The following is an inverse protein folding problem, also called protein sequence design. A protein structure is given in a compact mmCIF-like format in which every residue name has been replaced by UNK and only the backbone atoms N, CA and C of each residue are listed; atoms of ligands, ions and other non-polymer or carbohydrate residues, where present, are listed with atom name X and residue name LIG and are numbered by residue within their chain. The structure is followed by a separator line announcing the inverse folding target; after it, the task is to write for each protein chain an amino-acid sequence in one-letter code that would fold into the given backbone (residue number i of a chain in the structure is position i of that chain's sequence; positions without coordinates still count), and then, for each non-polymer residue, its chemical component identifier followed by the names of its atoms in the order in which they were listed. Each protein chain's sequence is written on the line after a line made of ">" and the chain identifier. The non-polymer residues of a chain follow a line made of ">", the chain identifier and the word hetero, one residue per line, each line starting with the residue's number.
data_IF_375726435334
#
_entry.id   IF_375726435334
#
_cell.length_a   1.000
_cell.length_b   1.000
_cell.length_c   1.000
_cell.angle_alpha   90.00
_cell.angle_beta   90.00
_cell.angle_gamma   90.00
#
_symmetry.space_group_name_H-M   'P 1'
#
loop_
_entity.id
_entity.type
_entity.pdbx_description
1 polymer ?
#
# COMPACT_ATOMS: atom_id res chain seq x y z
N UNK A 1 -42.15 59.64 28.43
CA UNK A 1 -41.54 59.46 26.71
C UNK A 1 -40.22 58.15 26.76
N UNK A 2 -39.88 57.86 27.60
CA UNK A 2 -39.06 56.49 27.64
C UNK A 2 -39.48 55.34 27.22
N UNK A 3 -40.69 54.73 27.97
CA UNK A 3 -41.29 53.58 27.78
C UNK A 3 -41.46 53.13 26.78
N UNK A 4 -41.77 54.66 25.34
CA UNK A 4 -42.03 54.29 23.93
C UNK A 4 -40.93 54.06 23.26
N UNK A 5 -40.00 54.85 24.09
CA UNK A 5 -38.57 54.56 23.15
C UNK A 5 -37.85 53.44 23.38
N UNK A 6 -38.05 52.51 24.33
CA UNK A 6 -37.83 50.88 24.69
C UNK A 6 -38.42 50.17 23.75
N UNK A 7 -39.56 50.41 23.63
CA UNK A 7 -40.57 49.21 22.68
C UNK A 7 -39.97 49.36 21.35
N UNK A 8 -39.24 50.72 20.87
CA UNK A 8 -39.23 50.74 19.53
C UNK A 8 -38.04 50.17 19.10
N UNK A 9 -36.57 50.44 19.91
CA UNK A 9 -35.16 49.88 20.22
C UNK A 9 -35.74 47.88 20.71
N UNK A 10 -36.61 47.74 21.27
CA UNK A 10 -36.84 46.19 21.57
C UNK A 10 -37.03 45.93 20.33
N UNK A 11 -38.42 46.01 20.16
CA UNK A 11 -38.73 45.47 18.39
C UNK A 11 -37.79 45.58 16.94
N UNK A 12 -36.76 46.84 17.35
CA UNK A 12 -35.76 46.61 16.10
C UNK A 12 -34.33 45.62 16.29
N UNK A 13 -34.19 45.32 17.68
CA UNK A 13 -33.44 44.12 17.93
C UNK A 13 -34.20 42.86 17.56
N UNK A 14 -35.40 42.59 17.81
CA UNK A 14 -36.18 41.61 17.67
C UNK A 14 -35.93 41.47 16.37
N UNK A 15 -36.22 42.30 15.75
CA UNK A 15 -36.43 42.26 13.87
C UNK A 15 -34.72 41.46 13.81
N UNK A 16 -33.80 42.62 13.32
CA UNK A 16 -32.76 41.95 13.53
C UNK A 16 -32.27 40.49 13.68
N UNK A 17 -32.48 40.22 15.21
CA UNK A 17 -32.67 38.85 15.45
C UNK A 17 -32.70 38.09 14.64
N UNK A 18 -34.31 38.44 14.30
CA UNK A 18 -35.15 37.43 13.60
C UNK A 18 -34.44 37.23 12.15
N UNK A 19 -33.81 38.13 11.65
CA UNK A 19 -33.37 38.42 10.11
C UNK A 19 -31.94 37.41 9.99
N UNK A 20 -30.92 37.93 11.44
CA UNK A 20 -30.11 37.32 11.18
C UNK A 20 -29.99 35.98 11.60
N UNK A 21 -30.96 35.25 12.40
CA UNK A 21 -31.61 33.28 12.92
C UNK A 21 -32.25 32.64 11.48
N UNK A 22 -32.34 34.02 10.18
CA UNK A 22 -32.96 33.16 8.73
C UNK A 22 -31.79 32.69 8.11
N UNK A 23 -30.80 33.86 8.25
CA UNK A 23 -30.11 33.64 7.02
C UNK A 23 -28.57 32.35 7.75
N UNK A 24 -28.22 32.55 9.19
CA UNK A 24 -28.06 31.57 9.33
C UNK A 24 -28.23 30.06 9.36
N UNK A 25 -29.78 30.38 9.33
CA UNK A 25 -30.42 28.61 8.83
C UNK A 25 -30.54 28.26 7.74
N UNK A 26 -30.47 28.84 6.77
CA UNK A 26 -30.53 28.85 5.19
C UNK A 26 -29.21 29.12 4.91
N UNK A 27 -28.31 29.30 5.22
CA UNK A 27 -27.12 29.13 4.91
C UNK A 27 -26.22 27.50 4.61
N UNK A 28 -25.99 27.05 3.67
CA UNK A 28 -25.77 25.96 2.51
C UNK A 28 -24.04 26.68 2.54
N UNK A 29 -23.06 25.68 3.20
CA UNK A 29 -21.55 25.61 3.25
C UNK A 29 -21.39 24.92 1.57
N UNK A 30 -20.66 25.88 1.03
CA UNK A 30 -20.43 25.56 -0.83
C UNK A 30 -19.56 24.64 -0.41
N UNK A 31 -19.77 22.86 -1.08
CA UNK A 31 -18.78 21.74 -1.27
C UNK A 31 -17.72 22.23 -2.88
N UNK A 32 -16.66 21.30 -2.13
CA UNK A 32 -15.72 21.51 -2.64
C UNK A 32 -15.63 20.90 -4.56
N UNK A 33 -15.50 21.45 -5.32
CA UNK A 33 -15.97 21.05 -6.64
C UNK A 33 -14.97 21.42 -7.65
N UNK A 34 -14.44 20.12 -8.69
CA UNK A 34 -13.50 20.33 -9.74
C UNK A 34 -14.19 20.36 -10.75
N UNK A 35 -14.77 21.27 -11.69
CA UNK A 35 -15.12 21.77 -12.76
C UNK A 35 -14.31 21.13 -13.81
N UNK A 36 -12.63 20.46 -13.87
CA UNK A 36 -12.00 19.94 -14.60
C UNK A 36 -10.99 19.60 -14.34
N UNK A 37 -11.23 18.22 -13.24
CA UNK A 37 -10.06 17.67 -12.93
C UNK A 37 -9.62 16.85 -13.74
N UNK A 38 -8.30 16.63 -13.70
CA UNK A 38 -7.24 15.43 -14.53
C UNK A 38 -8.21 14.38 -14.47
N UNK A 39 -8.44 13.88 -13.44
CA UNK A 39 -9.39 12.18 -13.17
C UNK A 39 -10.30 12.38 -12.63
N UNK A 40 -11.47 11.76 -12.87
CA UNK A 40 -12.75 11.26 -12.57
C UNK A 40 -12.95 9.49 -12.15
N UNK A 41 -12.66 9.21 -11.75
CA UNK A 41 -12.36 7.50 -11.58
C UNK A 41 -12.91 6.77 -10.43
N UNK A 42 -13.31 5.66 -10.98
CA UNK A 42 -14.15 4.73 -10.08
C UNK A 42 -12.97 3.59 -9.86
N UNK A 43 -13.97 2.97 -8.75
CA UNK A 43 -12.88 1.18 -8.89
C UNK A 43 -12.94 0.77 -9.87
N UNK A 44 -11.84 0.36 -10.05
CA UNK A 44 -11.32 -0.72 -10.88
C UNK A 44 -11.34 0.11 -12.36
N UNK A 45 -11.03 1.24 -12.18
CA UNK A 45 -10.92 2.13 -13.68
C UNK A 45 -9.12 2.62 -13.63
N UNK A 46 -8.67 2.28 -14.64
CA UNK A 46 -6.81 2.47 -14.77
C UNK A 46 -6.75 4.03 -15.51
N UNK A 47 -5.75 4.38 -14.72
CA UNK A 47 -5.37 5.53 -15.93
C UNK A 47 -3.78 5.70 -15.68
N UNK A 48 -3.35 6.65 -17.06
CA UNK A 48 -1.71 7.00 -16.99
C UNK A 48 -1.45 7.81 -16.49
N UNK A 49 -0.25 7.88 -15.58
CA UNK A 49 0.56 9.33 -14.82
C UNK A 49 2.39 9.22 -15.71
N UNK A 50 2.68 10.58 -16.30
CA UNK A 50 4.13 10.35 -16.45
C UNK A 50 4.53 8.46 -17.46
N UNK A 51 3.71 7.81 -18.12
CA UNK A 51 3.62 6.68 -18.57
C UNK A 51 3.65 5.75 -17.49
N UNK A 52 3.31 5.40 -16.35
CA UNK A 52 3.31 4.44 -15.34
C UNK A 52 1.27 4.43 -15.47
N UNK A 53 0.70 3.06 -15.37
CA UNK A 53 -0.39 2.76 -15.01
C UNK A 53 -0.67 2.31 -14.12
N UNK A 54 -1.60 3.15 -13.65
CA UNK A 54 -2.27 2.74 -12.06
C UNK A 54 -3.83 2.47 -12.09
N UNK A 55 -4.07 1.68 -11.17
CA UNK A 55 -5.95 1.37 -11.51
C UNK A 55 -6.04 1.99 -9.70
N UNK A 56 -7.65 2.21 -9.86
CA UNK A 56 -8.73 2.34 -8.40
C UNK A 56 -8.88 1.16 -8.11
N UNK A 57 -7.91 0.43 -6.84
CA UNK A 57 -8.31 -0.79 -6.64
C UNK A 57 -9.57 -1.00 -5.84
N UNK A 58 -9.65 -0.10 -4.76
CA UNK A 58 -10.63 0.16 -3.92
C UNK A 58 -11.28 1.80 -3.75
N UNK A 59 -12.27 2.18 -3.16
CA UNK A 59 -13.28 3.52 -2.66
C UNK A 59 -13.81 3.06 -1.19
N UNK A 60 -13.55 3.79 -0.38
CA UNK A 60 -14.38 3.22 0.79
C UNK A 60 -15.21 4.80 1.41
N UNK A 61 -16.25 4.29 1.79
CA UNK A 61 -16.86 5.43 2.78
C UNK A 61 -17.29 4.81 3.75
N UNK A 62 -17.04 5.54 4.81
CA UNK A 62 -17.17 4.92 6.53
C UNK A 62 -17.97 5.96 7.40
N UNK A 63 -19.05 6.00 8.64
CA UNK A 63 -19.45 6.76 9.02
C UNK A 63 -18.76 7.09 10.32
N UNK A 64 -18.45 7.74 11.35
CA UNK A 64 -18.02 8.10 12.11
C UNK A 64 -18.84 9.00 12.99
N UNK A 65 -18.62 8.48 14.48
CA UNK A 65 -20.11 9.02 15.50
C UNK A 65 -18.45 9.71 16.40
N UNK A 66 -18.88 10.96 16.71
CA UNK A 66 -18.23 11.34 17.40
C UNK A 66 -18.69 11.36 19.43
N UNK A 67 -17.72 11.56 20.19
CA UNK A 67 -18.33 11.35 21.54
C UNK A 67 -19.23 12.17 21.46
N UNK A 68 -19.69 13.63 20.64
CA UNK A 68 -21.18 14.07 20.99
C UNK A 68 -22.12 13.46 20.01
N UNK A 69 -22.12 12.69 19.27
CA UNK A 69 -23.33 11.84 18.82
C UNK A 69 -23.18 12.52 17.03
N UNK A 70 -22.30 13.54 16.61
CA UNK A 70 -22.38 14.25 15.62
C UNK A 70 -21.65 12.80 14.32
N UNK A 71 -22.31 12.78 13.33
CA UNK A 71 -22.06 11.54 12.15
C UNK A 71 -21.11 12.23 11.38
N UNK A 72 -19.86 11.52 11.30
CA UNK A 72 -19.03 12.69 9.94
C UNK A 72 -18.52 11.37 9.40
N UNK A 73 -19.05 11.57 8.10
CA UNK A 73 -18.27 10.84 6.65
C UNK A 73 -16.62 10.74 6.58
N UNK A 74 -16.16 9.42 6.54
CA UNK A 74 -14.71 9.55 6.28
C UNK A 74 -14.61 8.74 4.59
N UNK A 75 -13.88 9.11 3.81
CA UNK A 75 -13.80 8.68 2.41
C UNK A 75 -11.91 8.87 2.39
N UNK A 76 -11.97 6.90 1.66
CA UNK A 76 -10.72 7.04 1.35
C UNK A 76 -10.74 5.90 -0.01
N UNK A 77 -9.08 5.84 -0.62
CA UNK A 77 -9.40 5.02 -1.57
C UNK A 77 -7.69 4.70 -1.39
N UNK A 78 -7.82 3.73 -2.68
CA UNK A 78 -6.42 2.74 -2.49
C UNK A 78 -6.23 2.70 -4.13
N UNK A 79 -4.98 3.09 -4.46
CA UNK A 79 -4.18 3.28 -6.16
C UNK A 79 -3.25 1.90 -5.97
N UNK A 80 -3.39 0.85 -6.88
CA UNK A 80 -2.47 0.14 -7.20
C UNK A 80 -1.56 0.49 -9.04
N UNK A 81 0.06 -0.11 -8.75
CA UNK A 81 0.15 -0.55 -9.63
C UNK A 81 0.78 -1.14 -9.76
N UNK A 82 2.01 -1.83 -11.15
CA UNK A 82 2.88 -3.03 -11.16
C UNK A 82 4.12 -2.02 -11.03
N UNK A 83 5.03 -2.65 -10.36
CA UNK A 83 6.45 -1.23 -9.86
C UNK A 83 7.52 -2.63 -10.39
N UNK A 84 8.29 -2.31 -10.38
CA UNK A 84 9.85 -2.85 -10.50
C UNK A 84 10.54 -2.67 -9.46
N UNK A 85 10.84 -3.64 -8.42
CA UNK A 85 11.37 -3.78 -7.30
C UNK A 85 12.42 -4.63 -6.67
N UNK A 86 13.57 -4.41 -6.53
CA UNK A 86 14.71 -5.05 -6.41
C UNK A 86 14.35 -6.63 -5.27
N UNK A 87 14.17 -7.55 -5.47
CA UNK A 87 13.78 -8.61 -4.77
C UNK A 87 14.95 -9.47 -4.30
N UNK A 88 14.91 -10.04 -3.35
CA UNK A 88 16.17 -11.36 -2.61
C UNK A 88 16.00 -12.16 -2.34
N UNK A 89 16.56 -13.52 -2.16
CA UNK A 89 16.41 -14.35 -1.63
C UNK A 89 17.83 -15.49 -1.14
N UNK A 90 17.32 -16.13 -0.15
CA UNK A 90 19.02 -16.51 0.81
C UNK A 90 18.35 -17.93 0.49
N UNK A 91 19.93 -18.89 -0.07
CA UNK A 91 19.59 -19.88 -0.28
C UNK A 91 21.08 -20.48 1.08
N UNK A 92 20.27 -21.46 2.61
CA UNK A 92 21.41 -21.67 3.13
C UNK A 92 22.36 -22.57 2.43
N UNK A 93 23.46 -22.65 3.47
CA UNK A 93 24.95 -23.66 2.74
C UNK A 93 23.97 -25.10 3.45
N UNK A 94 23.95 -25.89 2.54
CA UNK A 94 23.68 -26.98 2.49
C UNK A 94 22.70 -27.51 1.86
N UNK A 95 21.88 -26.62 1.80
CA UNK A 95 20.00 -26.49 1.13
C UNK A 95 19.94 -26.86 -0.34
N UNK A 96 19.02 -28.03 -0.53
CA UNK A 96 18.47 -27.95 -2.06
C UNK A 96 18.01 -26.94 -2.72
N UNK A 97 18.08 -26.96 -4.07
CA UNK A 97 17.89 -26.04 -4.53
C UNK A 97 17.28 -26.29 -5.82
N UNK A 98 16.20 -26.03 -6.23
CA UNK A 98 15.96 -26.12 -7.72
C UNK A 98 16.27 -25.29 -8.77
N UNK A 99 17.13 -25.68 -9.89
CA UNK A 99 17.74 -24.88 -10.68
C UNK A 99 17.72 -25.82 -12.01
N UNK A 100 17.52 -25.08 -13.25
CA UNK A 100 17.27 -25.46 -14.30
C UNK A 100 16.52 -27.29 -14.87
N UNK A 101 15.46 -27.18 -14.05
CA UNK A 101 14.80 -28.61 -13.95
C UNK A 101 15.20 -29.14 -12.82
N UNK A 102 16.55 -29.30 -12.22
CA UNK A 102 17.18 -30.40 -11.78
C UNK A 102 17.62 -29.95 -10.15
N UNK A 103 17.74 -30.82 -9.39
CA UNK A 103 18.60 -30.39 -7.53
C UNK A 103 19.80 -30.09 -7.75
N UNK A 104 19.80 -28.97 -6.88
CA UNK A 104 21.46 -29.02 -6.67
C UNK A 104 21.75 -28.40 -5.03
N UNK A 105 22.53 -28.87 -4.37
CA UNK A 105 22.83 -28.98 -2.94
C UNK A 105 23.53 -27.88 -3.02
N UNK A 106 23.66 -26.60 -2.49
CA UNK A 106 24.42 -25.18 -2.01
C UNK A 106 25.60 -25.88 -1.42
N UNK A 107 27.13 -25.50 -1.30
CA UNK A 107 28.26 -25.66 -1.04
C UNK A 107 28.50 -24.80 -0.62
N UNK A 108 29.16 -24.29 0.43
CA UNK A 108 30.12 -22.95 1.00
C UNK A 108 31.31 -23.50 1.60
N UNK A 109 31.84 -23.47 1.55
CA UNK A 109 33.81 -23.72 2.17
C UNK A 109 34.41 -22.33 2.46
N UNK A 110 34.14 -22.65 4.31
CA UNK A 110 35.89 -21.42 4.70
C UNK A 110 34.66 -20.50 5.71
N UNK A 111 35.85 -19.88 6.50
CA UNK A 111 35.06 -19.38 7.71
C UNK A 111 34.78 -17.79 6.97
N UNK A 112 35.14 -17.08 5.89
CA UNK A 112 35.11 -16.12 5.03
C UNK A 112 34.84 -16.13 3.34
N UNK A 113 33.81 -16.84 3.30
CA UNK A 113 34.10 -17.66 2.06
C UNK A 113 33.33 -16.21 0.83
N UNK A 114 33.59 -16.28 -0.48
CA UNK A 114 33.52 -15.50 -1.21
C UNK A 114 32.64 -15.96 -2.28
N UNK A 115 32.72 -17.42 -2.18
CA UNK A 115 31.93 -18.18 -3.41
C UNK A 115 31.72 -19.41 -2.95
N UNK A 116 30.62 -19.96 -3.62
CA UNK A 116 29.88 -21.14 -3.74
C UNK A 116 29.75 -22.32 -4.76
N UNK A 117 29.77 -23.33 -4.66
CA UNK A 117 29.87 -24.18 -5.00
C UNK A 117 27.78 -25.03 -5.13
N UNK A 118 27.19 -24.99 -6.32
CA UNK A 118 26.13 -26.04 -6.65
C UNK A 118 27.03 -27.04 -6.69
N UNK A 119 26.08 -28.09 -6.06
CA UNK A 119 26.72 -30.13 -6.41
C UNK A 119 25.29 -30.72 -6.68
N UNK A 120 25.31 -31.15 -8.15
CA UNK A 120 23.81 -31.80 -8.50
C UNK A 120 24.00 -32.56 -7.59
N UNK A 121 22.40 -32.81 -7.60
CA UNK A 121 21.86 -34.12 -6.29
C UNK A 121 21.19 -34.85 -7.39
N UNK A 122 21.95 -36.40 -7.49
CA UNK A 122 21.78 -37.15 -8.88
C UNK A 122 20.33 -38.18 -8.14
N UNK A 123 19.33 -38.13 -8.67
CA UNK A 123 18.50 -38.73 -8.95
C UNK A 123 18.71 -40.71 -9.06
N UNK A 124 19.44 -40.96 -8.31
CA UNK A 124 19.52 -42.61 -8.47
C UNK A 124 19.08 -43.21 -8.23
N UNK A 125 17.51 -43.27 -7.91
CA UNK A 125 16.42 -44.56 -8.50
C UNK A 125 16.14 -44.17 -9.78
N UNK A 126 15.69 -42.83 -10.34
CA UNK A 126 15.41 -42.68 -12.03
C UNK A 126 16.53 -43.44 -12.60
N UNK A 127 18.21 -43.32 -12.28
CA UNK A 127 19.04 -44.18 -12.80
C UNK A 127 19.12 -45.98 -12.93
N UNK A 128 19.01 -46.18 -11.72
CA UNK A 128 19.23 -47.53 -11.45
C UNK A 128 17.63 -48.67 -12.29
N UNK A 129 16.32 -47.27 -12.23
CA UNK A 129 15.23 -47.54 -13.24
C UNK A 129 15.19 -48.05 -14.20
N UNK A 130 16.27 -46.69 -14.78
CA UNK A 130 16.25 -46.89 -16.47
C UNK A 130 16.93 -48.12 -17.08
N UNK A 131 17.90 -48.95 -16.06
CA UNK A 131 18.88 -49.93 -16.21
C UNK A 131 17.94 -51.15 -16.14
N UNK A 132 17.60 -52.12 -16.66
CA UNK A 132 17.46 -53.66 -16.48
C UNK A 132 17.94 -53.90 -16.04
N UNK A 133 19.51 -54.27 -16.49
CA UNK A 133 20.28 -54.93 -15.79
C UNK A 133 20.57 -54.75 -14.36
N UNK A 134 20.04 -53.59 -13.78
CA UNK A 134 20.45 -53.23 -12.30
C UNK A 134 19.27 -53.65 -11.49
N UNK A 135 19.72 -53.81 -10.27
CA UNK A 135 18.85 -53.58 -9.22
C UNK A 135 18.63 -52.29 -9.03
N UNK A 136 16.97 -51.80 -8.77
CA UNK A 136 16.45 -51.01 -8.07
C UNK A 136 17.05 -50.43 -6.63
N UNK A 137 17.85 -51.04 -6.42
CA UNK A 137 18.34 -51.08 -4.87
C UNK A 137 19.84 -50.69 -4.80
N UNK A 138 20.64 -49.56 -3.95
CA UNK A 138 22.14 -49.92 -3.76
C UNK A 138 22.05 -51.12 -2.63
N UNK A 139 23.02 -51.64 -2.72
CA UNK A 139 23.37 -52.95 -1.09
C UNK A 139 24.72 -52.44 -0.73
N UNK A 140 24.76 -52.06 0.51
CA UNK A 140 25.94 -51.27 1.61
C UNK A 140 27.05 -52.84 2.15
N UNK A 141 28.15 -53.02 1.41
CA UNK A 141 28.82 -54.19 2.31
C UNK A 141 30.37 -53.45 2.01
N UNK A 142 31.12 -54.06 3.97
CA UNK A 142 32.08 -53.47 4.27
C UNK A 142 31.93 -52.18 4.47
N UNK A 143 31.07 -51.44 4.54
CA UNK A 143 31.12 -49.68 4.54
C UNK A 143 30.85 -49.49 3.16
N UNK A 144 31.16 -49.90 1.99
CA UNK A 144 31.01 -49.52 0.75
C UNK A 144 29.68 -50.03 0.14
N UNK A 145 28.95 -48.55 -0.62
CA UNK A 145 27.68 -48.99 -1.33
C UNK A 145 28.12 -49.42 -3.05
N UNK A 146 27.45 -50.35 -3.47
CA UNK A 146 27.28 -51.06 -4.64
C UNK A 146 25.92 -51.21 -5.33
N UNK A 147 26.07 -51.56 -6.28
CA UNK A 147 24.94 -51.31 -7.13
C UNK A 147 24.81 -52.95 -8.06
N UNK A 148 23.95 -53.49 -7.74
CA UNK A 148 23.96 -55.12 -7.95
C UNK A 148 23.63 -55.33 -9.39
N UNK A 149 24.17 -55.30 -10.32
CA UNK A 149 23.75 -55.78 -11.49
C UNK A 149 23.95 -56.88 -12.28
N UNK A 150 23.39 -57.42 -12.87
CA UNK A 150 22.68 -58.63 -13.88
C UNK A 150 23.36 -58.91 -15.04
N UNK A 151 23.91 -59.96 -15.48
CA UNK A 151 24.55 -59.85 -17.27
C UNK A 151 23.59 -60.87 -17.70
N UNK A 152 23.52 -61.05 -18.90
CA UNK A 152 22.55 -61.68 -20.21
C UNK A 152 22.43 -63.02 -19.72
N UNK A 153 23.95 -63.46 -18.99
CA UNK A 153 23.49 -65.32 -18.61
C UNK A 153 23.29 -65.32 -17.72
N UNK A 154 22.94 -64.01 -16.65
CA UNK A 154 22.08 -64.40 -15.27
C UNK A 154 23.02 -64.66 -13.99
N UNK A 155 24.55 -64.15 -14.48
CA UNK A 155 25.10 -63.67 -13.27
C UNK A 155 25.11 -62.69 -12.41
N UNK A 156 24.80 -62.38 -11.56
CA UNK A 156 24.82 -60.76 -10.56
C UNK A 156 26.47 -60.60 -10.28
N UNK A 157 26.80 -59.55 -10.38
CA UNK A 157 27.73 -58.85 -10.19
C UNK A 157 28.18 -57.56 -9.24
N UNK A 158 28.45 -57.33 -8.55
CA UNK A 158 28.40 -55.79 -7.67
C UNK A 158 29.64 -54.76 -8.37
N UNK A 159 28.95 -53.94 -8.13
CA UNK A 159 29.52 -52.48 -9.48
C UNK A 159 29.78 -51.65 -7.94
N UNK A 160 30.91 -50.76 -7.32
CA UNK A 160 30.83 -49.97 -6.69
C UNK A 160 29.98 -48.59 -7.30
N UNK A 161 29.37 -48.16 -5.93
CA UNK A 161 28.11 -46.85 -6.46
C UNK A 161 29.35 -46.16 -7.21
N UNK A 162 30.10 -45.48 -6.58
CA UNK A 162 30.63 -44.47 -7.25
C UNK A 162 31.56 -44.44 -8.90
N UNK A 163 31.65 -45.82 -9.41
CA UNK A 163 31.78 -46.61 -10.56
C UNK A 163 30.60 -46.63 -11.45
N UNK A 164 29.72 -46.93 -10.79
CA UNK A 164 28.52 -47.31 -11.70
C UNK A 164 27.33 -45.78 -11.76
N UNK A 165 27.16 -44.75 -10.66
CA UNK A 165 26.67 -43.69 -11.07
C UNK A 165 27.65 -42.27 -11.54
N UNK A 166 27.23 -41.71 -12.11
CA UNK A 166 27.81 -40.55 -12.95
C UNK A 166 28.43 -39.75 -11.76
N UNK A 167 29.49 -39.02 -11.88
CA UNK A 167 29.88 -38.29 -11.21
C UNK A 167 29.03 -37.11 -11.01
N UNK A 168 28.48 -36.59 -10.17
CA UNK A 168 27.44 -34.95 -10.07
C UNK A 168 27.72 -34.09 -10.57
N UNK A 169 27.79 -32.93 -11.29
CA UNK A 169 28.08 -31.86 -12.38
C UNK A 169 28.17 -30.67 -10.87
N UNK A 170 29.01 -30.16 -11.00
CA UNK A 170 29.32 -28.93 -10.32
C UNK A 170 29.39 -27.33 -11.02
N UNK A 171 29.05 -26.46 -9.99
CA UNK A 171 28.76 -25.27 -10.84
C UNK A 171 29.26 -24.14 -9.60
N UNK A 172 30.43 -23.51 -9.39
CA UNK A 172 30.66 -22.15 -8.48
C UNK A 172 30.68 -21.00 -9.29
N UNK A 173 30.20 -20.15 -8.47
CA UNK A 173 29.59 -19.06 -8.29
C UNK A 173 30.36 -17.99 -7.51
N UNK A 174 31.24 -17.01 -7.69
CA UNK A 174 30.97 -16.07 -6.79
C UNK A 174 30.07 -14.65 -6.67
N UNK A 175 30.36 -14.20 -5.28
CA UNK A 175 29.62 -12.76 -5.52
C UNK A 175 30.33 -11.65 -6.33
N UNK A 176 28.82 -11.23 -6.97
CA UNK A 176 29.15 -10.23 -7.95
C UNK A 176 28.36 -11.23 -9.67
N UNK A 177 28.44 -12.40 -9.21
CA UNK A 177 27.84 -13.34 -10.81
C UNK A 177 26.60 -13.31 -10.62
N UNK A 178 26.32 -13.47 -12.01
CA UNK A 178 24.93 -13.98 -12.43
C UNK A 178 24.97 -15.36 -13.03
N UNK A 179 23.14 -15.86 -12.47
CA UNK A 179 22.67 -17.37 -12.94
C UNK A 179 21.57 -16.76 -13.43
N UNK A 180 20.90 -17.76 -14.04
CA UNK A 180 19.24 -18.17 -14.57
C UNK A 180 18.40 -18.60 -13.41
N UNK A 181 17.31 -18.05 -12.27
CA UNK A 181 16.98 -19.04 -11.35
C UNK A 181 15.22 -17.92 -11.62
N UNK A 182 14.29 -19.53 -11.72
CA UNK A 182 13.31 -19.06 -11.80
C UNK A 182 12.75 -18.17 -13.37
N UNK A 183 12.91 -18.50 -13.81
CA UNK A 183 13.15 -17.44 -15.07
C UNK A 183 13.24 -16.39 -15.22
N UNK A 184 14.27 -15.80 -13.88
CA UNK A 184 14.96 -14.67 -13.70
C UNK A 184 16.19 -14.91 -13.92
N UNK A 185 17.23 -13.20 -14.08
CA UNK A 185 18.31 -13.50 -14.26
C UNK A 185 19.05 -12.66 -12.80
N UNK A 186 19.65 -13.75 -12.05
CA UNK A 186 19.61 -13.06 -10.48
C UNK A 186 21.21 -12.70 -10.63
N UNK A 187 21.64 -12.01 -9.59
CA UNK A 187 22.70 -11.98 -8.77
C UNK A 187 23.37 -12.33 -7.84
N UNK A 188 24.38 -12.94 -7.47
CA UNK A 188 24.93 -13.04 -6.29
C UNK A 188 25.43 -11.82 -5.31
N UNK A 189 24.54 -11.41 -4.60
CA UNK A 189 24.97 -10.03 -3.84
C UNK A 189 26.15 -10.58 -2.89
N UNK A 190 25.60 -11.67 -1.96
CA UNK A 190 26.59 -11.95 -0.83
C UNK A 190 26.54 -13.36 -0.87
N UNK A 191 27.72 -13.94 -0.13
CA UNK A 191 28.08 -15.12 0.04
C UNK A 191 28.97 -14.96 1.62
N UNK A 192 27.99 -16.06 2.62
CA UNK A 192 28.55 -16.03 4.27
C UNK A 192 28.26 -17.59 4.04
N UNK A 193 29.31 -18.07 5.61
CA UNK A 193 28.93 -19.20 6.11
C UNK A 193 27.32 -19.92 6.22
N UNK A 194 26.65 -19.02 6.09
CA UNK A 194 25.59 -19.44 6.73
C UNK A 194 24.68 -19.91 5.28
N UNK A 195 24.90 -19.12 4.27
CA UNK A 195 24.26 -19.02 2.99
C UNK A 195 24.66 -17.96 1.81
N UNK A 196 23.88 -17.86 0.60
CA UNK A 196 24.07 -17.62 -0.48
C UNK A 196 22.75 -15.95 -0.49
N UNK A 197 22.85 -14.97 -0.73
CA UNK A 197 22.03 -13.87 -0.90
C UNK A 197 22.36 -13.50 -2.14
N UNK A 198 21.02 -14.00 -2.81
CA UNK A 198 20.80 -13.79 -4.55
C UNK A 198 20.01 -12.05 -4.67
N UNK A 199 19.93 -11.47 -5.61
CA UNK A 199 19.03 -10.44 -6.12
C UNK A 199 18.62 -10.01 -7.29
N UNK A 200 17.61 -9.62 -7.57
CA UNK A 200 16.90 -9.69 -8.95
C UNK A 200 16.04 -8.36 -9.12
N UNK A 201 16.06 -7.74 -10.68
CA UNK A 201 14.76 -7.04 -9.99
C UNK A 201 13.61 -8.02 -10.78
N UNK A 202 12.47 -7.73 -10.56
CA UNK A 202 11.12 -8.48 -10.65
C UNK A 202 9.90 -7.35 -10.48
N UNK A 203 8.78 -7.42 -11.01
CA UNK A 203 7.59 -6.88 -11.26
C UNK A 203 6.92 -6.99 -9.89
N UNK A 204 6.67 -6.26 -8.85
CA UNK A 204 5.22 -6.11 -7.76
C UNK A 204 4.18 -5.46 -7.82
N UNK A 205 3.24 -5.70 -7.01
CA UNK A 205 2.30 -4.81 -7.27
C UNK A 205 2.53 -4.31 -5.72
N UNK A 206 2.95 -3.06 -6.15
CA UNK A 206 2.47 -1.52 -5.32
C UNK A 206 1.48 -1.08 -5.16
N UNK A 207 0.92 -0.69 -4.01
CA UNK A 207 -0.29 -0.08 -3.57
C UNK A 207 0.05 1.27 -3.21
N UNK A 208 -1.17 2.35 -2.65
CA UNK A 208 -0.91 3.57 -1.63
C UNK A 208 -2.29 3.50 -1.21
N UNK A 209 -2.37 3.77 0.38
CA UNK A 209 -3.62 4.22 0.53
C UNK A 209 -3.94 5.60 0.20
N UNK A 210 -5.22 6.61 -0.42
CA UNK A 210 -5.02 7.97 -0.60
C UNK A 210 -6.64 8.25 0.42
N UNK A 211 -5.84 9.34 1.27
CA UNK A 211 -7.32 9.86 1.84
C UNK A 211 -8.21 11.34 1.51
N UNK A 212 -9.21 11.53 1.80
CA UNK A 212 -9.66 12.61 1.63
C UNK A 212 -9.23 13.55 1.91
N UNK A 213 -9.10 14.59 0.73
CA UNK A 213 -7.92 16.30 0.61
C UNK A 213 -7.08 15.49 0.84
N UNK A 214 -6.03 14.52 0.33
CA UNK A 214 -4.66 14.41 0.65
C UNK A 214 -4.29 14.81 -0.54
N UNK A 215 -2.43 15.63 -0.68
CA UNK A 215 -2.00 15.23 -1.70
C UNK A 215 -0.89 14.29 -1.83
N UNK A 216 -1.22 13.65 -2.85
CA UNK A 216 -0.41 12.41 -3.61
C UNK A 216 0.57 13.14 -4.54
N UNK A 217 1.51 12.44 -4.62
CA UNK A 217 2.54 12.46 -5.82
C UNK A 217 2.51 11.22 -6.53
N UNK A 218 2.11 11.23 -7.59
CA UNK A 218 2.26 10.24 -8.82
C UNK A 218 3.05 10.71 -10.31
N UNK A 219 4.27 9.71 -9.94
CA UNK A 219 5.53 9.66 -10.64
C UNK A 219 6.13 11.19 -10.81
N UNK A 220 6.34 12.12 -11.04
CA UNK A 220 6.32 13.47 -11.24
C UNK A 220 5.48 15.12 -10.67
N UNK A 221 4.03 14.20 -11.02
CA UNK A 221 3.58 14.96 -11.15
C UNK A 221 2.26 15.26 -9.05
N UNK A 222 2.36 15.72 -8.68
CA UNK A 222 1.55 15.75 -7.62
C UNK A 222 -0.05 16.56 -7.71
N UNK A 223 -0.83 16.04 -7.33
CA UNK A 223 -2.90 15.56 -7.19
C UNK A 223 -3.29 16.14 -5.99
N UNK A 224 -4.65 17.10 -5.52
CA UNK A 224 -5.49 16.45 -4.36
C UNK A 224 -5.88 15.57 -5.01
N UNK A 225 -5.84 14.53 -4.08
CA UNK A 225 -7.34 13.31 -4.30
C UNK A 225 -8.65 13.94 -3.50
N UNK A 226 -9.61 13.78 -4.11
CA UNK A 226 -10.95 14.12 -3.57
C UNK A 226 -11.78 13.21 -3.79
N UNK A 227 -12.95 12.74 -2.88
CA UNK A 227 -14.14 11.70 -2.53
C UNK A 227 -15.09 12.04 -2.70
N UNK A 228 -16.15 12.81 -3.44
CA UNK A 228 -16.92 13.54 -4.07
C UNK A 228 -18.57 12.49 -3.26
N UNK A 229 -18.51 11.49 -3.44
CA UNK A 229 -18.76 9.96 -2.31
C UNK A 229 -18.63 9.16 -2.75
N UNK A 230 -19.12 8.16 -1.69
CA UNK A 230 -18.19 6.91 -1.96
C UNK A 230 -17.64 5.60 -3.02
N UNK A 231 -17.62 6.19 -4.03
CA UNK A 231 -17.97 5.22 -5.62
C UNK A 231 -16.68 6.21 -6.70
N UNK A 232 -16.43 7.70 -6.06
CA UNK A 232 -15.71 8.23 -7.23
C UNK A 232 -14.38 8.83 -6.67
N UNK A 233 -13.45 8.74 -6.93
CA UNK A 233 -12.03 9.41 -7.12
C UNK A 233 -11.63 10.51 -7.87
N UNK A 234 -11.56 11.47 -7.38
CA UNK A 234 -11.15 12.92 -8.06
C UNK A 234 -9.61 13.48 -7.95
N UNK A 235 -8.64 13.41 -9.02
CA UNK A 235 -7.58 13.74 -9.02
C UNK A 235 -7.37 15.05 -9.89
N UNK A 236 -7.06 15.92 -8.92
CA UNK A 236 -6.67 17.43 -9.97
C UNK A 236 -5.19 17.96 -9.14
N UNK A 237 -4.63 18.19 -10.21
CA UNK A 237 -3.21 19.01 -10.17
C UNK A 237 -3.60 20.46 -9.82
N UNK A 238 -4.93 20.61 -10.44
CA UNK A 238 -5.15 22.32 -10.28
C UNK A 238 -5.14 22.89 -8.64
N UNK A 239 -3.93 23.28 -7.48
CA UNK A 239 -4.56 23.45 -6.77
C UNK A 239 -4.33 24.78 -5.80
N UNK A 240 -4.36 25.51 -7.00
CA UNK A 240 -5.48 27.01 -6.75
C UNK A 240 -6.54 27.16 -6.71
N UNK A 241 -7.18 26.39 -7.63
CA UNK A 241 -8.49 26.48 -7.29
C UNK A 241 -9.06 25.91 -6.32
N UNK A 242 -8.38 24.74 -5.60
CA UNK A 242 -8.90 24.09 -4.28
C UNK A 242 -8.69 25.08 -3.08
N UNK A 243 -7.57 26.02 -3.00
CA UNK A 243 -7.25 26.81 -1.89
C UNK A 243 -7.91 28.23 -1.84
N UNK A 244 -8.64 28.50 -3.69
CA UNK A 244 -9.63 29.65 -4.09
C UNK A 244 -11.22 29.38 -3.21
N UNK A 245 -11.19 28.04 -3.26
CA UNK A 245 -12.30 27.19 -2.64
C UNK A 245 -12.65 27.09 -1.16
N UNK A 246 -11.64 26.73 -0.33
CA UNK A 246 -11.16 26.78 1.28
C UNK A 246 -11.12 28.44 1.35
N UNK A 247 -10.41 29.47 1.05
CA UNK A 247 -10.64 30.72 1.19
C UNK A 247 -12.07 30.83 0.88
N UNK A 248 -13.23 30.78 0.75
CA UNK A 248 -14.19 31.41 0.11
C UNK A 248 -15.12 30.52 1.08
N UNK A 249 -15.03 29.39 1.94
CA UNK A 249 -15.42 28.32 2.91
C UNK A 249 -15.25 29.10 4.33
N UNK A 250 -13.65 29.05 4.06
CA UNK A 250 -13.89 30.10 5.76
C UNK A 250 -14.18 31.63 5.49
N UNK A 251 -13.98 32.05 4.49
CA UNK A 251 -14.80 33.53 4.76
C UNK A 251 -16.17 33.55 5.21
N UNK A 252 -17.06 32.50 4.25
CA UNK A 252 -18.60 32.24 5.09
C UNK A 252 -18.68 31.91 6.32
N UNK A 253 -17.67 30.94 6.62
CA UNK A 253 -17.55 30.66 8.18
C UNK A 253 -17.61 31.49 9.03
N UNK A 254 -16.46 32.68 8.51
CA UNK A 254 -16.33 34.02 9.16
C UNK A 254 -17.23 34.66 9.54
N UNK A 255 -18.11 35.09 8.26
CA UNK A 255 -19.58 35.61 8.38
C UNK A 255 -20.57 34.94 9.00
N UNK A 256 -20.67 33.84 8.79
CA UNK A 256 -21.94 33.24 9.75
C UNK A 256 -21.60 33.44 11.71
N UNK A 257 -20.42 33.43 11.54
CA UNK A 257 -19.70 33.99 13.08
C UNK A 257 -19.74 35.23 13.41
N UNK A 258 -19.62 35.85 12.67
CA UNK A 258 -20.28 37.57 12.87
C UNK A 258 -21.40 37.59 13.17
N UNK A 259 -22.34 36.61 12.49
CA UNK A 259 -24.21 37.16 12.42
C UNK A 259 -24.32 36.33 13.81
N UNK A 260 -23.48 35.34 14.20
CA UNK A 260 -23.89 35.05 15.24
C UNK A 260 -23.61 35.59 16.59
N UNK A 261 -22.50 36.41 16.98
CA UNK A 261 -22.28 37.53 17.88
C UNK A 261 -23.20 38.28 17.25
N UNK A 262 -23.79 39.32 16.04
CA UNK A 262 -24.44 40.05 16.28
C UNK A 262 -26.20 39.71 16.79
N UNK A 263 -26.71 37.99 16.62
CA UNK A 263 -27.57 37.64 17.34
C UNK A 263 -27.84 37.62 18.94
N UNK A 264 -26.36 37.48 19.04
CA UNK A 264 -26.22 37.38 20.82
C UNK A 264 -26.11 38.72 21.27
N UNK A 265 -25.55 40.00 20.94
CA UNK A 265 -25.23 40.99 21.40
C UNK A 265 -26.94 41.76 20.98
N UNK A 266 -27.51 41.43 20.27
CA UNK A 266 -29.19 41.78 19.83
C UNK A 266 -30.26 41.33 21.21
N UNK A 267 -29.70 40.34 20.99
CA UNK A 267 -30.68 39.11 22.22
C UNK A 267 -29.99 40.01 23.97
N UNK A 268 -29.49 40.04 23.98
CA UNK A 268 -28.32 40.57 25.52
C UNK A 268 -28.54 42.35 25.68
N UNK A 269 -28.62 43.01 24.16
CA UNK A 269 -29.05 44.18 24.35
C UNK A 269 -30.79 44.82 24.70
N UNK A 270 -31.62 43.97 24.13
CA UNK A 270 -32.89 43.75 24.08
C UNK A 270 -33.01 43.52 25.81
N UNK A 271 -32.21 42.56 26.25
CA UNK A 271 -32.43 42.33 27.74
C UNK A 271 -32.03 43.32 28.91
N UNK A 272 -30.62 44.39 28.57
CA UNK A 272 -30.42 45.24 28.89
C UNK A 272 -31.59 46.38 29.13
N UNK A 273 -32.14 46.24 28.21
CA UNK A 273 -32.87 47.57 27.55
C UNK A 273 -34.20 47.55 28.11
N UNK A 274 -34.67 46.12 28.55
CA UNK A 274 -35.77 45.73 29.22
C UNK A 274 -35.15 46.14 30.74
N UNK A 275 -34.16 45.88 31.80
CA UNK A 275 -33.42 45.55 32.75
C UNK A 275 -33.62 46.90 33.07
N UNK A 276 -32.76 48.15 32.16
CA UNK A 276 -32.93 49.60 32.27
C UNK A 276 -34.26 49.83 32.84
N UNK A 277 -35.55 49.28 31.85
CA UNK A 277 -36.71 50.37 31.70
C UNK A 277 -37.28 50.07 33.55
N UNK A 278 -36.95 49.21 34.08
CA UNK A 278 -37.35 48.34 35.30
C UNK A 278 -36.67 48.95 36.52
N UNK A 279 -34.96 49.11 36.52
CA UNK A 279 -34.45 50.05 37.26
C UNK A 279 -35.19 50.91 37.79
N UNK A 280 -35.18 50.96 39.29
CA UNK A 280 -36.43 52.16 40.12
C UNK A 280 -35.45 53.10 40.11
N UNK A 281 -36.21 54.61 39.74
CA UNK A 281 -35.40 56.09 39.69
C UNK A 281 -35.25 55.99 41.45
N UNK A 282 -34.07 56.11 42.00
CA UNK A 282 -33.71 56.61 43.28
C UNK A 282 -33.88 58.35 43.30
N UNK A 283 -34.68 58.47 43.29
CA UNK A 283 -34.77 60.42 43.70
C UNK A 283 -36.03 59.95 45.18
#
# INVERSE_FOLDING_TARGET
>A
MQRRAVAVYVALFLVVGTAAGVLIATAETPEITFDDPDFELSEGDSFEVDGQEYTVADITETEAEDDVGDVEIERSGQLEWEAVVEQSETWANESVVELDDGEWRVHIEGEDPTAFTLVEVLDRDAILSEDPAADNETVERDGEEYVVVTDEDGESRLVPADDYFPAPEERSYSAGDSLEYDGHSVTVDAVTEDGVTLVWEGPETSTMDVDQEERITLGDTDFIAYFPDGETMVLSSDFEAYEAQLAEIDRLDQQAEGIWRVLIISVLSSLLVIAAAFVPSRY
#
